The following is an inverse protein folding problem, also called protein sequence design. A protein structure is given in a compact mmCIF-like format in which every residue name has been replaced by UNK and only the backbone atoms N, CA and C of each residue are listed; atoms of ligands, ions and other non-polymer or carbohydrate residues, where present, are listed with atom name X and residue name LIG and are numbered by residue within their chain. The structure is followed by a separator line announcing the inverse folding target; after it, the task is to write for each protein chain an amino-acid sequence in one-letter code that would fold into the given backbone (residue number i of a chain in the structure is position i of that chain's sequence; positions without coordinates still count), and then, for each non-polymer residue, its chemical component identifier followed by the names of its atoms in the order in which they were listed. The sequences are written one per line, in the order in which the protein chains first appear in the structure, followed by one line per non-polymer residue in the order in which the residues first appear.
data_IF_203914730376
#
_entry.id   IF_203914730376
#
_cell.length_a   1.000
_cell.length_b   1.000
_cell.length_c   1.000
_cell.angle_alpha   90.00
_cell.angle_beta   90.00
_cell.angle_gamma   90.00
#
_symmetry.space_group_name_H-M   'P 1'
#
loop_
_entity.id
_entity.type
_entity.pdbx_description
1 polymer ?
#
# COMPACT_ATOMS: atom_id res chain seq x y z
N UNK A 1 -6.12 21.84 20.24
CA UNK A 1 -5.93 21.11 21.01
C UNK A 1 -5.84 20.58 22.10
N UNK A 2 -6.33 19.28 23.08
CA UNK A 2 -6.53 19.65 24.17
C UNK A 2 -5.34 19.31 24.67
N UNK A 3 -4.46 19.67 25.81
CA UNK A 3 -3.15 19.17 26.28
C UNK A 3 -2.86 17.22 26.42
N UNK A 4 -4.19 17.02 26.67
CA UNK A 4 -3.98 15.51 26.95
C UNK A 4 -3.87 14.82 25.39
N UNK A 5 -4.14 15.36 23.70
CA UNK A 5 -3.59 14.88 22.67
C UNK A 5 -1.86 15.51 22.39
N UNK A 6 -1.53 16.07 22.92
CA UNK A 6 -0.49 16.43 22.98
C UNK A 6 0.54 15.56 23.56
N UNK A 7 0.09 15.38 25.17
CA UNK A 7 0.70 14.51 25.77
C UNK A 7 0.76 13.07 25.00
N UNK A 8 -0.45 12.52 24.79
CA UNK A 8 -0.06 11.19 24.04
C UNK A 8 0.65 10.98 23.06
N UNK A 9 0.63 11.88 22.40
CA UNK A 9 1.12 12.16 21.00
C UNK A 9 2.64 12.05 21.37
N UNK A 10 3.25 12.72 22.34
CA UNK A 10 4.65 12.75 22.55
C UNK A 10 5.25 11.56 23.45
N UNK A 11 4.02 10.39 24.33
CA UNK A 11 4.14 9.63 24.95
C UNK A 11 4.81 8.59 23.48
N UNK A 12 3.68 8.66 22.49
CA UNK A 12 3.47 7.71 21.35
C UNK A 12 4.52 8.10 20.58
N UNK A 13 5.21 9.43 20.78
CA UNK A 13 6.84 9.44 19.92
C UNK A 13 8.32 9.43 20.56
N UNK A 14 7.59 8.81 22.26
CA UNK A 14 9.21 8.50 22.94
C UNK A 14 9.38 7.21 22.80
N UNK A 15 7.83 6.46 23.28
CA UNK A 15 7.70 5.44 22.98
C UNK A 15 8.10 4.51 21.51
N UNK A 16 7.94 5.11 20.48
CA UNK A 16 8.55 4.76 18.69
C UNK A 16 9.86 5.18 19.22
N UNK A 17 10.54 6.51 20.12
CA UNK A 17 12.16 6.35 20.15
C UNK A 17 12.69 5.38 20.99
N UNK A 18 12.07 4.68 21.87
CA UNK A 18 12.90 3.47 22.76
C UNK A 18 12.73 2.38 22.35
N UNK A 19 11.42 1.67 21.51
CA UNK A 19 11.23 0.49 20.85
C UNK A 19 10.55 -0.28 21.51
N UNK A 20 9.65 0.67 22.88
CA UNK A 20 8.91 -0.18 23.89
C UNK A 20 7.15 -0.20 23.32
N UNK A 21 6.86 0.35 21.95
CA UNK A 21 5.90 -0.15 21.40
C UNK A 21 5.16 -1.17 21.50
N UNK A 22 4.41 -1.80 22.10
CA UNK A 22 3.61 -3.05 21.55
C UNK A 22 2.77 -3.09 20.00
N UNK A 23 3.88 -3.59 19.13
CA UNK A 23 3.96 -3.42 17.51
C UNK A 23 3.05 -5.04 17.18
N UNK A 24 1.93 -4.86 16.52
CA UNK A 24 1.20 -6.20 16.48
C UNK A 24 2.42 -7.16 15.49
N UNK A 25 2.28 -7.96 15.66
CA UNK A 25 2.89 -9.31 15.22
C UNK A 25 2.08 -10.10 13.82
N UNK A 26 2.69 -9.84 12.36
CA UNK A 26 1.90 -10.77 11.94
C UNK A 26 1.55 -12.10 11.30
N UNK A 27 0.57 -12.34 11.03
CA UNK A 27 -0.02 -13.67 11.30
C UNK A 27 0.96 -14.58 10.77
N UNK A 28 0.70 -16.09 11.17
CA UNK A 28 1.55 -16.95 10.21
C UNK A 28 1.52 -17.25 9.01
N UNK A 29 0.06 -17.23 8.34
CA UNK A 29 -0.33 -17.05 7.22
C UNK A 29 -0.12 -16.37 6.47
N UNK A 30 0.50 -14.98 6.79
CA UNK A 30 0.66 -14.02 5.96
C UNK A 30 2.50 -14.22 5.29
N UNK A 31 3.15 -14.57 6.53
CA UNK A 31 4.17 -14.88 6.46
C UNK A 31 4.42 -15.88 5.71
N UNK A 32 3.85 -16.93 6.08
CA UNK A 32 3.78 -18.50 4.39
C UNK A 32 3.78 -18.01 3.49
N UNK A 33 2.45 -17.11 3.08
CA UNK A 33 2.32 -16.33 1.87
C UNK A 33 3.11 -15.49 1.46
N UNK A 34 4.08 -14.98 2.50
CA UNK A 34 5.12 -14.13 1.61
C UNK A 34 6.30 -14.73 1.50
N UNK A 35 6.54 -15.92 2.26
CA UNK A 35 7.84 -16.73 1.52
C UNK A 35 7.14 -17.35 0.24
N UNK A 36 6.07 -17.98 0.69
CA UNK A 36 5.77 -18.72 -0.69
C UNK A 36 5.76 -17.42 -2.68
N UNK A 37 5.49 -16.38 -1.95
CA UNK A 37 5.62 -14.90 -2.85
C UNK A 37 7.12 -14.65 -4.27
N UNK A 38 7.96 -15.03 -2.60
CA UNK A 38 9.64 -14.87 -2.47
C UNK A 38 10.05 -15.99 -3.50
N UNK A 39 9.71 -17.64 -3.99
CA UNK A 39 9.59 -18.20 -4.53
C UNK A 39 9.40 -17.84 -5.99
N UNK A 40 10.50 -17.68 -7.07
CA UNK A 40 10.41 -17.37 -8.34
C UNK A 40 9.23 -18.44 -9.03
N UNK A 41 9.27 -20.22 -8.52
CA UNK A 41 9.34 -21.47 -8.59
C UNK A 41 8.24 -21.57 -8.64
N UNK A 42 7.06 -20.28 -7.63
CA UNK A 42 6.30 -21.23 -7.18
C UNK A 42 4.80 -21.80 -7.70
N UNK A 43 4.25 -22.90 -7.44
CA UNK A 43 3.36 -23.08 -8.22
C UNK A 43 1.89 -22.79 -7.91
N UNK A 44 1.21 -22.49 -8.51
CA UNK A 44 -0.25 -22.21 -8.29
C UNK A 44 -1.34 -23.49 -7.15
N UNK A 45 -0.42 -24.34 -7.39
CA UNK A 45 -1.27 -25.34 -6.30
C UNK A 45 -0.83 -25.33 -5.07
N UNK A 46 0.56 -24.65 -5.17
CA UNK A 46 1.31 -24.71 -4.00
C UNK A 46 0.53 -23.28 -2.93
N UNK A 47 0.33 -22.28 -3.76
CA UNK A 47 -0.52 -21.47 -2.87
C UNK A 47 -1.92 -21.53 -2.49
N UNK A 48 -2.03 -22.18 -3.61
CA UNK A 48 -3.84 -22.28 -3.17
C UNK A 48 -4.02 -23.19 -2.25
N UNK A 49 -2.58 -24.08 -1.63
CA UNK A 49 -2.70 -24.74 -0.48
C UNK A 49 -2.76 -24.34 0.55
N UNK A 50 -1.98 -22.93 0.77
CA UNK A 50 -1.53 -22.55 1.78
C UNK A 50 -2.48 -21.38 2.27
N UNK A 51 -3.41 -20.88 0.81
CA UNK A 51 -4.38 -19.61 1.27
C UNK A 51 -5.67 -20.58 1.61
N UNK A 52 -5.81 -21.66 1.03
CA UNK A 52 -7.07 -23.00 1.41
C UNK A 52 -6.90 -23.32 2.83
N UNK A 53 -5.93 -23.35 3.28
CA UNK A 53 -6.14 -23.46 4.81
C UNK A 53 -6.73 -22.46 5.71
N UNK A 54 -7.26 -21.41 5.13
CA UNK A 54 -8.41 -20.59 5.82
C UNK A 54 -9.29 -20.63 4.95
N UNK A 55 -10.47 -21.01 5.41
CA UNK A 55 -11.55 -20.80 4.26
C UNK A 55 -12.10 -19.25 4.25
N UNK A 56 -12.07 -18.49 5.60
CA UNK A 56 -12.39 -17.40 5.48
C UNK A 56 -11.55 -16.41 4.59
N UNK A 57 -10.20 -16.92 4.54
CA UNK A 57 -9.25 -15.98 3.58
C UNK A 57 -9.94 -16.43 2.06
N UNK A 58 -10.12 -17.57 1.48
CA UNK A 58 -10.33 -18.23 0.57
C UNK A 58 -11.78 -17.37 0.22
N UNK A 59 -12.73 -17.20 0.58
CA UNK A 59 -13.77 -16.49 0.23
C UNK A 59 -13.85 -15.23 -0.13
N UNK A 60 -13.14 -14.64 0.69
CA UNK A 60 -12.55 -13.20 0.70
C UNK A 60 -11.42 -12.88 -0.91
N UNK A 61 -11.07 -13.96 -0.63
CA UNK A 61 -10.03 -13.86 -2.07
C UNK A 61 -11.24 -14.02 -3.20
N UNK A 62 -11.89 -14.94 -3.11
CA UNK A 62 -12.80 -15.08 -4.79
C UNK A 62 -14.15 -14.22 -4.53
N UNK A 63 -14.15 -13.56 -3.12
CA UNK A 63 -15.44 -11.98 -3.76
C UNK A 63 -14.40 -11.11 -4.60
N UNK A 64 -13.59 -10.68 -4.21
CA UNK A 64 -12.47 -10.05 -4.59
C UNK A 64 -12.16 -9.83 -6.11
N UNK A 65 -12.19 -11.26 -6.58
CA UNK A 65 -12.02 -11.50 -7.63
C UNK A 65 -13.18 -11.34 -8.80
N UNK A 66 -14.28 -11.57 -8.03
CA UNK A 66 -15.84 -11.84 -8.94
C UNK A 66 -16.28 -9.62 -8.60
N UNK A 67 -15.58 -8.86 -7.74
CA UNK A 67 -15.85 -7.80 -7.92
C UNK A 67 -15.73 -7.20 -9.23
N UNK A 68 -16.22 -6.16 -9.39
CA UNK A 68 -16.68 -5.26 -10.77
C UNK A 68 -15.24 -4.77 -11.68
N UNK A 69 -14.37 -4.87 -10.92
CA UNK A 69 -13.13 -3.79 -11.30
C UNK A 69 -12.54 -5.15 -11.94
N UNK A 70 -12.45 -6.48 -11.37
CA UNK A 70 -11.95 -7.87 -11.93
C UNK A 70 -12.76 -8.69 -12.14
N UNK A 71 -14.13 -8.90 -11.99
CA UNK A 71 -14.81 -10.01 -12.80
C UNK A 71 -14.96 -9.93 -14.36
N UNK A 72 -15.46 -11.97 -14.51
CA UNK A 72 -15.00 -11.97 -16.02
C UNK A 72 -16.40 -12.07 -16.07
N UNK A 73 -16.08 -12.70 -17.24
CA UNK A 73 -17.43 -13.31 -18.53
C UNK A 73 -18.25 -14.35 -17.42
N UNK A 74 -17.21 -15.37 -17.40
CA UNK A 74 -18.07 -16.16 -16.04
C UNK A 74 -17.36 -16.11 -14.74
N UNK A 75 -18.40 -16.49 -13.50
CA UNK A 75 -18.00 -16.41 -12.29
C UNK A 75 -16.68 -17.53 -11.60
N UNK A 76 -16.02 -16.91 -11.05
CA UNK A 76 -14.90 -17.61 -10.34
C UNK A 76 -15.79 -18.43 -9.06
N UNK A 77 -15.59 -19.65 -8.88
CA UNK A 77 -15.52 -20.39 -7.59
C UNK A 77 -14.99 -20.88 -7.08
N UNK A 78 -13.55 -21.16 -7.83
CA UNK A 78 -12.55 -21.91 -7.10
C UNK A 78 -11.46 -21.17 -6.90
N UNK A 79 -10.80 -21.20 -5.70
CA UNK A 79 -9.48 -20.75 -5.54
C UNK A 79 -8.04 -21.01 -6.54
N UNK A 80 -8.23 -21.86 -6.88
CA UNK A 80 -6.71 -22.56 -8.08
C UNK A 80 -7.40 -22.04 -8.91
N UNK A 81 -8.71 -21.26 -9.50
CA UNK A 81 -9.26 -20.69 -10.46
C UNK A 81 -8.71 -18.90 -10.87
N UNK A 82 -9.18 -18.71 -9.09
CA UNK A 82 -8.95 -17.28 -8.94
C UNK A 82 -7.49 -17.21 -8.91
N UNK A 83 -6.68 -17.95 -8.44
CA UNK A 83 -5.22 -17.56 -8.84
C UNK A 83 -4.07 -17.49 -10.16
N UNK A 84 -4.83 -18.85 -10.66
CA UNK A 84 -4.48 -18.69 -12.09
C UNK A 84 -4.88 -17.63 -12.51
N UNK A 85 -6.16 -17.00 -12.80
CA UNK A 85 -6.20 -16.11 -13.51
C UNK A 85 -5.53 -14.41 -12.89
N UNK A 86 -5.56 -14.23 -11.57
CA UNK A 86 -4.78 -13.11 -11.20
C UNK A 86 -3.14 -13.35 -11.46
N UNK A 87 -2.62 -14.19 -11.31
CA UNK A 87 -1.39 -14.80 -11.00
C UNK A 87 -0.95 -14.86 -9.50
N UNK A 88 -0.14 -15.50 -9.93
CA UNK A 88 0.66 -16.03 -8.12
C UNK A 88 0.97 -14.22 -7.71
N UNK A 89 1.46 -13.43 -7.87
CA UNK A 89 2.02 -12.62 -7.51
C UNK A 89 0.66 -11.32 -6.98
N UNK A 90 -0.04 -11.19 -7.76
CA UNK A 90 -1.14 -10.26 -7.40
C UNK A 90 -2.12 -11.02 -6.05
N UNK A 91 -1.86 -12.59 -6.35
CA UNK A 91 -3.14 -12.84 -5.32
C UNK A 91 -2.50 -13.35 -3.87
N UNK A 92 -0.98 -13.53 -4.13
CA UNK A 92 -0.27 -13.10 -2.85
C UNK A 92 -0.18 -11.90 -1.90
N UNK A 93 0.16 -11.12 -2.79
CA UNK A 93 0.09 -9.60 -2.33
C UNK A 93 -1.46 -9.35 -1.52
N UNK A 94 -2.12 -10.04 -2.45
CA UNK A 94 -3.69 -10.04 -1.94
C UNK A 94 -4.26 -10.14 -0.77
N UNK A 95 -3.83 -11.40 -0.89
CA UNK A 95 -4.12 -12.48 0.44
C UNK A 95 -3.14 -11.86 2.00
N UNK A 96 -2.16 -11.24 1.58
CA UNK A 96 -1.32 -10.52 2.55
C UNK A 96 -1.91 -9.52 3.06
N UNK A 97 -2.43 -8.33 2.38
CA UNK A 97 -3.67 -7.48 2.56
C UNK A 97 -4.79 -8.49 3.52
N UNK A 98 -5.27 -9.03 2.78
CA UNK A 98 -6.83 -10.01 3.35
C UNK A 98 -6.49 -9.90 4.70
N UNK A 99 -5.55 -10.67 4.99
CA UNK A 99 -4.70 -11.50 6.39
C UNK A 99 -4.44 -10.26 7.33
N UNK A 100 -3.89 -9.00 7.03
CA UNK A 100 -3.79 -7.97 7.76
C UNK A 100 -5.02 -7.32 8.20
N UNK A 101 -5.98 -7.61 7.60
CA UNK A 101 -7.39 -7.58 8.49
C UNK A 101 -7.81 -8.24 10.02
N UNK A 102 -7.30 -9.26 9.89
CA UNK A 102 -7.37 -10.27 11.12
C UNK A 102 -6.45 -10.01 12.18
N UNK A 103 -5.11 -8.55 12.02
CA UNK A 103 -5.04 -8.33 12.93
C UNK A 103 -5.89 -7.19 13.53
N UNK A 104 -6.39 -6.99 13.17
CA UNK A 104 -7.52 -5.85 13.70
C UNK A 104 -8.59 -6.35 14.82
N UNK A 105 -7.99 -6.58 15.71
CA UNK A 105 -8.63 -7.56 17.12
C UNK A 105 -9.35 -6.07 18.38
N UNK A 106 -10.20 -5.60 18.48
CA UNK A 106 -10.84 -4.22 19.05
C UNK A 106 -11.35 -5.10 20.11
N UNK A 107 -11.16 -4.35 21.63
CA UNK A 107 -12.23 -4.45 22.93
C UNK A 107 -13.06 -4.21 22.74
N UNK A 108 -12.92 -2.62 22.12
CA UNK A 108 -14.23 -1.93 22.22
C UNK A 108 -15.10 -1.73 20.64
N UNK A 109 -16.04 -1.59 21.00
CA UNK A 109 -17.12 -1.39 19.78
C UNK A 109 -16.68 -0.30 18.77
N UNK A 110 -16.39 0.73 19.46
CA UNK A 110 -16.24 2.09 19.10
C UNK A 110 -14.79 1.99 18.26
N UNK A 111 -13.86 1.11 18.50
CA UNK A 111 -12.21 1.15 17.90
C UNK A 111 -12.69 0.03 16.70
N UNK A 112 -13.22 -1.02 17.28
CA UNK A 112 -13.78 -2.01 16.41
C UNK A 112 -14.06 -1.41 14.92
N UNK A 113 -15.34 -0.02 14.83
CA UNK A 113 -15.53 0.17 13.95
C UNK A 113 -15.03 1.14 13.46
N UNK A 114 -14.05 1.75 14.04
CA UNK A 114 -13.75 2.79 13.05
C UNK A 114 -12.00 1.83 12.63
N UNK A 115 -11.21 0.45 12.86
CA UNK A 115 -10.77 0.29 12.69
C UNK A 115 -11.43 -0.11 11.09
N UNK A 116 -12.37 -0.74 11.22
CA UNK A 116 -13.26 -1.42 9.88
C UNK A 116 -13.44 -0.23 8.67
N UNK A 117 -13.54 0.67 9.18
CA UNK A 117 -13.80 2.10 8.27
C UNK A 117 -12.03 2.67 7.85
N UNK A 118 -11.10 2.19 8.38
CA UNK A 118 -9.82 2.79 8.11
C UNK A 118 -9.60 1.39 7.05
N UNK A 119 -9.94 0.14 7.55
CA UNK A 119 -9.53 -1.28 6.66
C UNK A 119 -10.68 -0.90 5.18
N UNK A 120 -11.81 -0.30 5.26
CA UNK A 120 -12.62 -0.30 4.28
C UNK A 120 -11.96 1.05 3.01
N UNK A 121 -11.30 2.07 3.80
CA UNK A 121 -11.10 3.46 3.24
C UNK A 121 -9.42 2.36 1.99
N UNK A 122 -8.56 1.92 2.81
CA UNK A 122 -7.20 1.37 2.47
C UNK A 122 -8.01 0.14 1.16
N UNK A 123 -8.77 -0.64 1.66
CA UNK A 123 -9.30 -1.42 0.43
C UNK A 123 -9.78 -0.56 -1.14
N UNK A 124 -10.32 0.76 -0.77
CA UNK A 124 -10.88 2.21 -1.70
C UNK A 124 -9.78 2.10 -2.77
N UNK A 125 -8.60 2.93 -1.39
CA UNK A 125 -7.33 3.71 -2.27
C UNK A 125 -6.53 2.14 -3.00
N UNK A 126 -6.51 1.05 -2.23
CA UNK A 126 -5.81 -0.49 -3.11
C UNK A 126 -6.45 -0.45 -4.25
N UNK A 127 -7.95 -0.41 -4.69
CA UNK A 127 -8.68 -0.79 -5.97
C UNK A 127 -8.51 0.55 -6.86
N UNK A 128 -8.29 1.53 -5.96
CA UNK A 128 -8.04 2.99 -7.51
C UNK A 128 -6.83 2.68 -7.94
N UNK A 129 -5.58 2.60 -6.79
CA UNK A 129 -4.35 2.44 -7.01
C UNK A 129 -3.98 1.85 -8.26
N UNK A 130 -4.26 0.33 -8.15
CA UNK A 130 -4.69 -1.07 -8.77
C UNK A 130 -5.09 -0.08 -10.68
N UNK A 131 -5.76 -0.26 -10.41
CA UNK A 131 -6.87 0.70 -11.71
C UNK A 131 -6.24 1.79 -12.84
N UNK A 132 -5.30 2.47 -11.44
CA UNK A 132 -4.64 3.91 -12.25
C UNK A 132 -3.56 3.23 -12.58
N UNK A 133 -2.93 1.96 -12.26
CA UNK A 133 -1.67 1.68 -12.37
C UNK A 133 -1.68 0.75 -13.51
N UNK A 134 -2.86 0.30 -13.54
CA UNK A 134 -2.72 -0.69 -14.62
C UNK A 134 -3.15 -0.02 -15.88
N UNK A 135 -3.62 0.92 -16.42
CA UNK A 135 -4.18 2.12 -17.55
C UNK A 135 -3.32 3.35 -17.73
N UNK A 136 -2.17 3.68 -16.55
CA UNK A 136 -1.63 4.75 -16.86
C UNK A 136 -0.05 4.54 -16.69
N UNK A 137 0.27 3.56 -16.10
CA UNK A 137 2.04 3.53 -15.37
C UNK A 137 2.48 1.86 -15.87
N UNK A 138 3.60 2.27 -15.46
CA UNK A 138 4.42 1.13 -15.73
C UNK A 138 4.79 0.30 -14.69
N UNK A 139 4.14 0.47 -13.65
CA UNK A 139 4.29 -0.30 -11.90
C UNK A 139 3.58 -1.17 -12.26
N UNK A 140 4.11 -2.27 -11.19
CA UNK A 140 3.27 -3.26 -10.80
C UNK A 140 1.86 -3.59 -10.54
N UNK A 141 0.76 -3.34 -10.93
CA UNK A 141 -0.07 -2.91 -10.61
C UNK A 141 -0.47 -3.91 -9.28
N UNK A 142 -0.02 -5.08 -8.52
CA UNK A 142 -0.13 -6.05 -8.17
C UNK A 142 0.89 -5.05 -6.37
N UNK A 143 1.93 -4.24 -6.48
CA UNK A 143 2.68 -3.77 -5.82
C UNK A 143 1.50 -2.31 -5.57
N UNK A 144 1.51 -1.62 -6.65
CA UNK A 144 0.67 -0.62 -6.11
C UNK A 144 -1.11 -0.66 -5.07
N UNK A 145 -1.59 -2.26 -5.39
CA UNK A 145 -2.64 -2.82 -4.84
C UNK A 145 -2.02 -2.95 -2.93
N UNK A 146 -1.43 -3.35 -2.84
CA UNK A 146 -0.61 -3.99 -1.70
C UNK A 146 0.20 -2.29 -0.78
N UNK A 147 0.43 -1.81 -1.63
CA UNK A 147 0.61 -0.35 -0.95
C UNK A 147 -0.40 0.38 -0.58
N UNK A 148 -1.33 0.58 -1.48
CA UNK A 148 -2.81 1.12 -0.91
C UNK A 148 -3.35 0.54 0.05
N UNK A 149 -3.46 -0.95 0.55
CA UNK A 149 -3.34 -1.51 1.36
C UNK A 149 -2.81 -1.16 2.85
N UNK A 150 -1.68 -0.93 2.97
CA UNK A 150 -0.93 -1.39 3.99
C UNK A 150 -0.73 0.37 4.48
N UNK A 151 -1.27 1.35 3.65
CA UNK A 151 -0.48 2.93 3.79
C UNK A 151 -1.41 4.07 4.77
N UNK A 152 -2.16 2.90 5.80
CA UNK A 152 -2.91 3.11 7.17
C UNK A 152 -2.99 2.34 8.53
N UNK A 153 -1.50 1.15 7.94
CA UNK A 153 -1.50 0.38 9.12
C UNK A 153 -1.21 0.96 10.49
N UNK A 154 -0.30 1.94 10.26
CA UNK A 154 0.29 3.09 11.12
C UNK A 154 -0.80 3.55 12.33
N UNK A 155 -2.21 3.31 11.53
CA UNK A 155 -3.46 3.29 12.61
C UNK A 155 -3.67 2.48 13.55
N UNK A 156 -3.39 1.39 13.56
CA UNK A 156 -3.30 0.53 14.55
C UNK A 156 -3.03 0.73 15.98
N UNK A 157 -1.45 0.24 16.05
CA UNK A 157 -0.88 0.85 16.92
C UNK A 157 -1.60 1.99 17.82
N UNK A 158 -2.15 3.12 17.41
CA UNK A 158 -2.91 4.10 18.25
C UNK A 158 -3.98 3.90 18.19
N UNK A 159 -4.99 2.87 17.50
CA UNK A 159 -6.01 2.59 18.31
C UNK A 159 -6.00 1.84 19.23
N UNK A 160 -5.08 0.93 19.42
CA UNK A 160 -4.58 -0.16 20.22
C UNK A 160 -4.78 0.74 21.97
N UNK A 161 -3.85 1.73 21.53
CA UNK A 161 -3.10 2.47 22.71
C UNK A 161 -4.20 3.52 22.82
N UNK A 162 -5.30 3.77 22.59
CA UNK A 162 -6.46 4.56 23.05
C UNK A 162 -7.71 4.00 23.35
N UNK A 163 -7.72 2.47 23.46
CA UNK A 163 -8.60 1.59 24.28
C UNK A 163 -8.25 1.25 25.81
N UNK A 164 -6.98 1.78 25.78
CA UNK A 164 -6.35 1.24 27.14
C UNK A 164 -6.46 2.61 27.82
N UNK A 165 -6.70 4.38 26.73
CA UNK A 165 -6.71 5.80 27.13
C UNK A 165 -8.45 6.05 27.15
N UNK A 166 -9.25 6.05 27.82
CA UNK A 166 -10.75 6.04 27.18
C UNK A 166 -11.11 7.73 27.09
N UNK A 167 -10.23 8.82 27.82
CA UNK A 167 -10.25 9.93 27.46
C UNK A 167 -9.83 10.43 26.15
N UNK A 168 -9.64 9.88 25.53
CA UNK A 168 -9.16 9.93 23.66
C UNK A 168 -10.08 9.49 23.04
N UNK A 169 -10.81 8.33 23.24
CA UNK A 169 -12.15 7.54 22.68
C UNK A 169 -13.45 8.60 22.69
N UNK A 170 -13.02 9.36 23.75
CA UNK A 170 -14.14 10.30 24.45
C UNK A 170 -14.23 11.77 23.48
N UNK A 171 -12.99 12.14 23.12
CA UNK A 171 -12.48 13.45 21.90
C UNK A 171 -12.24 12.64 20.35
N UNK A 172 -13.48 12.81 19.84
CA UNK A 172 -13.14 12.07 18.27
C UNK A 172 -12.25 13.02 17.46
N UNK A 173 -12.32 14.27 17.58
CA UNK A 173 -11.56 15.32 16.84
C UNK A 173 -10.35 15.15 17.12
N UNK A 174 -9.77 15.27 18.66
CA UNK A 174 -8.47 14.89 18.77
C UNK A 174 -7.57 13.72 18.32
N UNK A 175 -8.10 12.59 18.42
CA UNK A 175 -7.76 11.41 18.42
C UNK A 175 -7.29 11.56 16.76
N UNK A 176 -8.99 12.07 15.82
CA UNK A 176 -8.24 12.03 14.56
C UNK A 176 -6.75 12.92 14.35
N UNK A 177 -6.80 13.74 15.09
CA UNK A 177 -5.10 14.76 14.30
C UNK A 177 -4.48 13.67 15.31
N UNK A 178 -4.37 13.41 15.81
CA UNK A 178 -2.87 12.26 16.79
C UNK A 178 -2.92 11.63 15.79
N UNK A 179 -4.01 10.49 15.39
CA UNK A 179 -4.02 9.62 13.81
C UNK A 179 -2.91 10.13 12.62
N UNK A 180 -3.42 11.14 12.51
CA UNK A 180 -2.96 11.89 11.24
C UNK A 180 -1.05 12.37 11.25
N UNK A 181 -1.03 12.38 12.20
CA UNK A 181 0.42 12.96 12.53
C UNK A 181 1.50 11.72 12.92
N UNK A 182 0.42 11.05 13.98
CA UNK A 182 1.77 9.30 14.00
C UNK A 182 1.44 8.42 13.13
N UNK A 183 0.34 8.74 12.68
CA UNK A 183 0.23 6.93 11.63
C UNK A 183 1.17 6.93 10.99
N UNK A 184 1.90 8.16 10.00
CA UNK A 184 2.71 7.72 8.70
C UNK A 184 3.95 6.99 9.64
N UNK A 185 4.60 7.82 11.16
CA UNK A 185 5.69 7.42 11.65
C UNK A 185 5.70 5.88 11.69
N UNK A 186 4.67 5.62 12.47
CA UNK A 186 4.37 4.21 13.07
C UNK A 186 4.14 3.31 11.68
N UNK A 187 3.43 3.58 10.58
CA UNK A 187 3.45 2.94 9.74
C UNK A 187 4.68 2.44 9.08
N UNK A 188 5.12 3.55 8.75
CA UNK A 188 6.94 2.80 8.17
C UNK A 188 7.68 2.13 9.37
N UNK A 189 7.63 2.25 10.52
CA UNK A 189 7.96 1.82 11.51
C UNK A 189 7.79 -0.12 11.41
N UNK A 190 6.40 -0.05 11.22
CA UNK A 190 6.13 -1.32 11.31
C UNK A 190 6.00 -1.75 10.08
N UNK A 191 6.25 -1.19 8.84
CA UNK A 191 6.44 -2.11 7.39
C UNK A 191 8.28 -2.44 7.29
N UNK A 192 8.71 -1.65 8.36
CA UNK A 192 10.28 -2.48 8.11
C UNK A 192 10.46 -3.38 9.30
N UNK A 193 9.75 -3.37 10.39
CA UNK A 193 9.35 -4.56 11.55
C UNK A 193 8.99 -5.91 10.57
N UNK A 194 8.19 -5.51 9.64
CA UNK A 194 7.77 -6.83 9.35
C UNK A 194 8.55 -7.36 7.94
N UNK A 195 9.93 -6.76 7.79
CA UNK A 195 10.63 -6.30 6.27
C UNK A 195 9.81 -6.57 5.37
N UNK A 196 8.98 -5.48 4.97
CA UNK A 196 8.40 -5.29 3.56
C UNK A 196 9.52 -4.90 2.86
N UNK A 197 9.54 -4.76 1.38
CA UNK A 197 10.27 -4.27 0.38
C UNK A 197 10.51 -2.48 0.89
N UNK A 198 11.42 -1.56 0.59
CA UNK A 198 11.77 -0.55 1.04
C UNK A 198 10.70 0.32 0.15
N UNK A 199 10.37 -0.01 -1.38
CA UNK A 199 9.49 0.71 -2.00
C UNK A 199 7.84 0.69 -1.03
N UNK A 200 7.65 0.10 0.01
CA UNK A 200 6.52 -0.25 0.46
C UNK A 200 6.77 0.25 1.57
N UNK A 201 7.63 0.39 2.30
CA UNK A 201 7.93 1.29 3.82
C UNK A 201 7.60 2.42 3.43
N UNK A 202 8.33 3.41 2.58
CA UNK A 202 8.02 4.80 2.65
C UNK A 202 6.73 5.19 2.11
N UNK A 203 5.79 4.16 1.94
CA UNK A 203 4.25 4.89 1.08
C UNK A 203 3.71 5.82 2.38
N UNK A 204 3.40 5.15 3.92
CA UNK A 204 2.47 5.87 4.70
C UNK A 204 3.80 7.17 5.04
N UNK A 205 4.93 7.01 5.36
CA UNK A 205 5.00 8.48 5.33
C UNK A 205 5.37 9.74 3.88
N UNK A 206 5.30 9.45 2.52
CA UNK A 206 5.38 9.89 1.61
C UNK A 206 3.70 10.26 1.41
N UNK A 207 2.84 9.68 1.35
CA UNK A 207 1.20 10.01 0.80
C UNK A 207 0.67 11.05 1.97
N UNK A 208 1.44 11.16 3.22
CA UNK A 208 0.85 12.43 3.83
C UNK A 208 1.87 13.55 3.69
N UNK A 209 3.04 13.77 3.30
CA UNK A 209 3.84 14.85 2.83
C UNK A 209 2.87 15.35 1.58
N UNK A 210 2.98 14.89 0.98
CA UNK A 210 2.35 14.99 -0.83
C UNK A 210 0.85 16.02 -0.06
N UNK A 211 0.52 15.43 1.16
CA UNK A 211 -1.25 15.89 1.13
C UNK A 211 -1.22 17.55 1.29
N UNK A 212 -0.45 17.25 2.66
CA UNK A 212 0.17 18.11 3.43
C UNK A 212 0.54 19.44 2.89
N UNK A 213 1.52 19.25 1.80
CA UNK A 213 1.83 19.80 0.59
C UNK A 213 1.32 20.58 -0.34
N UNK A 214 0.33 19.71 -0.55
CA UNK A 214 -1.25 19.97 -1.28
C UNK A 214 -1.74 21.22 -0.88
N UNK A 215 -2.40 21.25 0.52
CA UNK A 215 -2.91 22.06 1.36
C UNK A 215 -2.22 23.61 1.72
N UNK A 216 -1.39 23.72 1.00
CA UNK A 216 -0.66 24.79 1.69
C UNK A 216 0.24 25.20 -0.17
N UNK A 217 0.60 24.60 -1.27
CA UNK A 217 1.08 25.31 -2.37
C UNK A 217 0.24 24.76 -3.25
N UNK A 218 -0.44 25.65 -4.38
CA UNK A 218 -0.87 25.87 -5.73
C UNK A 218 0.97 25.46 -6.12
N UNK A 219 1.25 24.78 -7.34
CA UNK A 219 2.76 25.47 -8.29
C UNK A 219 3.45 24.71 -7.40
N UNK A 220 4.30 23.59 -8.30
CA UNK A 220 5.24 23.40 -8.67
C UNK A 220 6.24 22.31 -8.04
N UNK A 221 5.84 21.23 -7.83
CA UNK A 221 6.44 19.50 -7.40
C UNK A 221 6.36 18.50 -8.24
N UNK A 222 5.88 18.51 -9.54
CA UNK A 222 6.16 17.05 -10.31
C UNK A 222 7.55 16.78 -10.90
N UNK A 223 8.64 17.12 -10.10
CA UNK A 223 10.22 16.76 -10.48
C UNK A 223 10.56 15.55 -9.93
N UNK A 224 10.15 14.80 -8.87
CA UNK A 224 10.69 13.90 -7.84
C UNK A 224 10.36 12.84 -8.71
N UNK A 225 9.54 12.51 -9.30
CA UNK A 225 9.51 10.83 -9.81
C UNK A 225 9.85 11.00 -11.10
N UNK A 226 11.71 11.09 -11.43
CA UNK A 226 12.52 10.68 -12.58
C UNK A 226 13.40 9.08 -12.14
N UNK A 227 13.08 8.30 -12.94
CA UNK A 227 13.87 7.18 -12.90
C UNK A 227 15.91 7.88 -13.04
N UNK A 228 16.42 6.99 -12.89
CA UNK A 228 17.97 7.34 -12.32
C UNK A 228 18.16 6.12 -13.86
N UNK A 229 18.29 7.20 -14.76
CA UNK A 229 19.07 6.18 -16.20
C UNK A 229 20.64 7.27 -16.38
N UNK A 230 21.09 6.41 -15.83
CA UNK A 230 22.56 7.01 -15.75
C UNK A 230 23.63 6.02 -16.70
N UNK A 231 24.04 6.99 -17.94
CA UNK A 231 24.84 6.78 -18.88
C UNK A 231 25.58 7.81 -19.46
N UNK A 232 26.51 7.89 -18.93
CA UNK A 232 27.46 8.97 -18.89
C UNK A 232 28.23 8.76 -20.70
N UNK A 233 28.39 9.63 -20.81
CA UNK A 233 29.72 10.11 -21.69
C UNK A 233 29.87 10.46 -23.44
N UNK A 234 30.60 11.32 -23.96
CA UNK A 234 30.33 12.85 -24.36
C UNK A 234 30.77 13.35 -25.73
N UNK A 235 30.67 14.58 -25.68
CA UNK A 235 30.82 15.22 -26.73
C UNK A 235 30.36 14.81 -28.30
N UNK A 236 30.11 16.11 -29.26
CA UNK A 236 30.66 17.47 -29.41
C UNK A 236 29.52 18.14 -30.18
N UNK A 237 29.23 19.78 -29.85
CA UNK A 237 29.19 20.50 -30.87
C UNK A 237 28.87 20.11 -32.45
N UNK A 238 27.66 20.47 -32.58
CA UNK A 238 27.77 20.86 -34.48
C UNK A 238 27.02 22.67 -34.29
N UNK A 239 27.42 23.51 -34.77
CA UNK A 239 27.78 25.05 -35.04
C UNK A 239 27.57 24.45 -36.53
N UNK A 240 26.17 25.43 -37.30
CA UNK A 240 25.92 25.27 -38.77
C UNK A 240 27.04 25.50 -39.58
N UNK A 241 26.62 25.24 -41.04
CA UNK A 241 26.86 26.18 -42.00
C UNK A 241 25.64 26.27 -42.95
N UNK A 242 24.79 26.64 -43.39
CA UNK A 242 24.44 27.44 -44.88
C UNK A 242 24.11 26.43 -46.10
N UNK A 243 23.24 26.72 -47.49
CA UNK A 243 21.92 25.95 -47.64
C UNK A 243 22.72 25.98 -49.17
N UNK A 244 22.52 24.60 -49.73
CA UNK A 244 22.30 24.69 -51.23
C UNK A 244 21.59 22.96 -51.40
N UNK A 245 20.46 23.72 -52.13
CA UNK A 245 19.85 22.50 -53.39
C UNK A 245 19.54 21.16 -53.57
N UNK A 246 18.85 21.19 -54.77
CA UNK A 246 18.16 19.77 -55.57
C UNK A 246 16.86 18.82 -54.61
N UNK A 247 15.64 19.00 -54.92
CA UNK A 247 14.79 18.60 -55.44
C UNK A 247 15.63 17.71 -56.38
N UNK A 248 15.22 16.42 -56.70
CA UNK A 248 14.31 16.13 -57.35
C UNK A 248 13.19 14.44 -57.25
N UNK A 249 12.38 14.29 -56.96
CA UNK A 249 11.50 12.99 -57.37
C UNK A 249 11.66 11.81 -57.47
N UNK A 250 10.53 11.16 -57.30
CA UNK A 250 10.14 9.43 -57.95
C UNK A 250 10.22 8.52 -56.60
N UNK A 251 9.08 8.23 -56.47
CA UNK A 251 7.64 7.35 -57.14
C UNK A 251 8.04 6.06 -57.20
N UNK A 252 6.87 5.42 -56.96
CA UNK A 252 5.84 4.01 -57.34
C UNK A 252 7.07 3.00 -56.42
N UNK A 253 6.16 1.94 -56.25
CA UNK A 253 6.32 0.48 -55.04
C UNK A 253 5.07 0.72 -54.43
#
# INVERSE_FOLDING_TARGET
MTELAQKVQQDLLEAIGNDDLVLPTLPEVALQIRQAAEDPEISVSTLSKVIGRDTALSARLIKVVNSPLLRAAQEVTDLHTAITRLGVNYSSNLAIGLVMEQIFNARSEVVEQKMRDVWRRSLEVAGVSYALCRSYSQLKPDQAALGGLVHQIGVLPILTYAEDHYELLSDPVSLNHVIERIHPLLGDKLLRVWEFPEQLVEIPGNTWTSAASRAGSTTSTWSRWRPCTATRTPSTRCRGSTPSACRPSRSWG
#
